data_IF_446746966293
#
_entry.id   IF_446746966293
#
_cell.length_a   1.000
_cell.length_b   1.000
_cell.length_c   1.000
_cell.angle_alpha   90.00
_cell.angle_beta   90.00
_cell.angle_gamma   90.00
#
_symmetry.space_group_name_H-M   'P 1'
#
loop_
_entity.id
_entity.type
_entity.pdbx_description
1 polymer ?
#
# COMPACT_ATOMS: atom_id res chain seq x y z
N UNK A 1 23.52 5.30 7.96
CA UNK A 1 22.82 4.19 7.12
C UNK A 1 21.38 4.58 5.92
N UNK A 2 21.26 4.99 4.95
CA UNK A 2 20.96 5.33 3.67
C UNK A 2 19.81 4.33 3.90
N UNK A 3 18.15 4.86 3.67
CA UNK A 3 17.49 4.22 3.54
C UNK A 3 16.69 3.55 2.36
N UNK A 4 16.20 2.32 2.26
CA UNK A 4 15.40 2.31 0.84
C UNK A 4 13.46 2.10 1.40
N UNK A 5 12.99 2.95 0.71
CA UNK A 5 11.10 2.54 1.17
C UNK A 5 10.60 2.26 -0.12
N UNK A 6 9.56 1.58 0.24
CA UNK A 6 8.46 1.19 -0.94
C UNK A 6 7.11 1.28 -0.19
N UNK A 7 5.89 2.31 -1.14
CA UNK A 7 5.01 3.01 -0.85
C UNK A 7 3.77 2.01 -1.77
N UNK A 8 3.10 1.27 -1.45
CA UNK A 8 2.02 0.82 -2.49
C UNK A 8 0.70 1.32 -1.75
N UNK A 9 0.22 2.10 -2.98
CA UNK A 9 -0.99 2.99 -3.47
C UNK A 9 -0.41 4.02 -3.01
N UNK A 10 1.21 4.25 -3.79
CA UNK A 10 1.69 5.77 -4.00
C UNK A 10 0.87 6.98 -4.58
N UNK A 11 -0.07 6.56 -5.16
CA UNK A 11 -1.00 8.11 -5.80
C UNK A 11 -2.08 8.33 -5.45
N UNK A 12 -2.47 7.68 -4.45
CA UNK A 12 -3.93 7.63 -3.54
C UNK A 12 -2.94 9.31 -2.53
N UNK A 13 -4.38 10.23 -2.25
CA UNK A 13 -3.67 11.24 -1.37
C UNK A 13 -2.80 11.02 -0.25
N UNK A 14 -3.05 9.83 0.50
CA UNK A 14 -1.99 9.75 1.74
C UNK A 14 -0.72 9.09 1.31
N UNK A 15 -0.80 8.21 0.58
CA UNK A 15 0.12 7.78 -0.51
C UNK A 15 1.55 8.42 -0.97
N UNK A 16 1.02 9.49 -1.54
CA UNK A 16 1.44 10.21 -2.35
C UNK A 16 1.74 11.37 -1.12
N UNK A 17 0.98 11.66 -0.14
CA UNK A 17 2.06 12.48 1.01
C UNK A 17 3.20 11.54 1.36
N UNK A 18 3.11 10.40 1.36
CA UNK A 18 4.10 9.92 2.19
C UNK A 18 5.41 9.86 1.77
N UNK A 19 5.36 9.50 -0.04
CA UNK A 19 6.23 9.72 -0.91
C UNK A 19 6.80 11.25 -1.16
N UNK A 20 6.38 12.41 -0.99
CA UNK A 20 6.43 13.84 -0.83
C UNK A 20 7.57 14.09 0.46
N UNK A 21 6.96 13.59 1.19
CA UNK A 21 7.62 13.52 2.73
C UNK A 21 9.12 12.61 2.83
N UNK A 22 9.22 11.43 2.01
CA UNK A 22 10.07 10.59 2.13
C UNK A 22 11.19 11.21 1.05
N UNK A 23 11.07 11.63 0.16
CA UNK A 23 11.55 12.25 -1.04
C UNK A 23 12.16 13.51 -0.76
N UNK A 24 12.04 14.40 0.53
CA UNK A 24 12.21 15.72 1.49
C UNK A 24 13.34 14.65 2.44
N UNK A 25 13.31 13.53 2.60
CA UNK A 25 14.10 13.14 4.18
C UNK A 25 15.63 12.89 3.11
N UNK A 26 16.22 13.53 3.13
CA UNK A 26 17.68 13.03 3.47
C UNK A 26 18.90 12.12 3.52
N UNK A 27 17.94 11.23 4.21
CA UNK A 27 18.57 9.93 4.60
C UNK A 27 17.84 8.58 4.04
N UNK A 28 16.51 9.35 2.95
CA UNK A 28 16.01 7.83 1.86
C UNK A 28 16.87 7.99 0.72
N UNK A 29 17.40 7.29 0.21
CA UNK A 29 18.03 7.43 -0.73
C UNK A 29 17.13 6.99 -2.15
N UNK A 30 16.10 5.83 -1.71
CA UNK A 30 15.88 5.03 -2.80
C UNK A 30 14.29 5.11 -2.42
N UNK A 31 12.86 5.57 -3.21
CA UNK A 31 11.74 5.08 -3.15
C UNK A 31 11.18 4.40 -3.92
N UNK A 32 10.72 3.14 -3.75
CA UNK A 32 9.71 2.63 -4.34
C UNK A 32 8.51 3.05 -4.32
N UNK A 33 8.12 3.92 -5.80
CA UNK A 33 6.05 3.86 -5.64
C UNK A 33 5.58 2.66 -6.64
N UNK A 34 4.44 2.25 -5.86
CA UNK A 34 3.88 0.81 -6.74
C UNK A 34 2.14 1.72 -6.50
N UNK A 35 1.92 1.38 -7.68
CA UNK A 35 0.33 1.63 -8.29
C UNK A 35 0.16 0.92 -9.72
N UNK A 36 -1.49 1.21 -9.61
CA UNK A 36 -1.66 0.72 -11.17
C UNK A 36 -1.79 1.63 -12.55
N UNK A 37 -0.88 2.66 -11.98
CA UNK A 37 -0.58 3.68 -12.95
C UNK A 37 0.64 3.64 -13.38
N UNK A 38 1.02 3.58 -15.19
CA UNK A 38 2.09 3.53 -15.63
C UNK A 38 3.14 5.34 -15.10
N UNK A 39 3.77 5.26 -14.78
CA UNK A 39 5.19 6.11 -15.11
C UNK A 39 5.64 6.59 -16.13
N UNK A 40 5.16 8.03 -16.51
CA UNK A 40 6.10 8.85 -17.43
C UNK A 40 7.33 9.91 -16.73
N UNK A 41 7.67 10.00 -15.51
CA UNK A 41 8.78 10.79 -15.26
C UNK A 41 9.54 9.73 -14.18
N UNK A 42 11.05 10.28 -14.89
CA UNK A 42 11.88 9.57 -14.22
C UNK A 42 12.91 10.79 -13.43
N UNK A 43 12.45 10.56 -11.74
CA UNK A 43 13.25 11.20 -11.28
C UNK A 43 14.26 10.15 -10.49
N UNK A 44 15.69 10.80 -10.15
CA UNK A 44 16.91 9.81 -9.65
C UNK A 44 17.09 9.08 -8.48
N UNK A 45 15.78 9.62 -7.51
CA UNK A 45 15.51 8.02 -6.49
C UNK A 45 14.40 7.62 -6.26
N UNK A 46 13.68 7.73 -7.22
CA UNK A 46 12.19 7.45 -7.44
C UNK A 46 12.26 6.10 -8.78
N UNK A 47 11.59 4.88 -8.02
CA UNK A 47 11.56 3.30 -9.21
C UNK A 47 10.09 3.07 -9.01
N UNK A 48 9.70 3.13 -9.86
CA UNK A 48 7.94 2.95 -10.36
C UNK A 48 8.35 1.62 -10.59
N UNK A 49 6.92 0.49 -10.19
CA UNK A 49 6.42 -0.67 -10.43
C UNK A 49 4.81 -0.82 -10.23
N UNK A 50 4.97 -1.44 -11.58
CA UNK A 50 3.18 -1.51 -11.79
C UNK A 50 2.62 -2.63 -10.23
N UNK A 51 1.42 -2.11 -9.63
CA UNK A 51 0.76 -3.55 -8.88
C UNK A 51 -0.55 -2.93 -8.43
N UNK A 52 -1.48 -3.99 -8.96
CA UNK A 52 -2.33 -4.33 -8.73
C UNK A 52 -3.09 -4.96 -7.34
N UNK A 53 -3.33 -4.37 -6.10
CA UNK A 53 -3.50 -5.22 -4.98
C UNK A 53 -4.76 -6.09 -5.25
N UNK A 54 -5.48 -6.25 -6.08
CA UNK A 54 -6.95 -7.21 -6.54
C UNK A 54 -6.44 -8.32 -7.06
N UNK A 55 -5.46 -8.46 -7.67
CA UNK A 55 -4.51 -9.24 -8.67
C UNK A 55 -3.39 -10.12 -7.51
N UNK A 56 -3.42 -11.11 -7.12
CA UNK A 56 -2.21 -11.68 -6.56
C UNK A 56 -1.00 -12.15 -7.22
N UNK A 57 -0.98 -12.41 -8.48
CA UNK A 57 -0.02 -12.67 -9.41
C UNK A 57 0.66 -11.47 -9.98
N UNK A 58 -0.13 -10.21 -9.56
CA UNK A 58 0.14 -8.86 -9.88
C UNK A 58 1.41 -8.19 -9.52
N UNK A 59 0.74 -8.83 -7.63
CA UNK A 59 1.74 -8.84 -6.31
C UNK A 59 2.65 -9.58 -6.42
N UNK A 60 2.76 -10.25 -6.86
CA UNK A 60 3.92 -11.24 -7.18
C UNK A 60 4.94 -10.76 -8.08
N UNK A 61 4.51 -10.61 -9.35
CA UNK A 61 5.64 -9.65 -10.32
C UNK A 61 5.81 -8.78 -9.83
N UNK A 62 4.99 -7.77 -9.01
CA UNK A 62 5.72 -6.66 -8.11
C UNK A 62 6.97 -6.70 -7.76
N UNK A 63 6.99 -8.13 -6.85
CA UNK A 63 8.33 -8.42 -5.90
C UNK A 63 9.43 -8.81 -6.77
N UNK A 64 8.72 -9.68 -7.66
CA UNK A 64 9.77 -10.62 -8.99
C UNK A 64 11.03 -9.15 -9.71
N UNK A 65 10.03 -8.06 -10.14
CA UNK A 65 10.71 -7.45 -10.83
C UNK A 65 11.35 -6.47 -9.80
N UNK A 66 11.38 -7.09 -8.68
CA UNK A 66 13.06 -5.89 -7.79
C UNK A 66 14.03 -5.97 -8.34
N UNK A 67 15.39 -5.22 -8.22
CA UNK A 67 16.84 -5.28 -8.43
C UNK A 67 17.12 -6.17 -7.40
N UNK A 68 17.74 -7.63 -7.57
CA UNK A 68 18.68 -8.45 -6.94
C UNK A 68 18.85 -7.30 -5.84
N UNK A 69 18.92 -8.00 -4.26
CA UNK A 69 19.43 -8.13 -2.89
C UNK A 69 18.47 -6.70 -2.79
N UNK A 70 17.96 -6.24 -3.37
CA UNK A 70 16.89 -4.87 -3.14
C UNK A 70 16.40 -5.34 -1.32
N UNK A 71 16.49 -4.33 -0.41
CA UNK A 71 16.01 -4.65 1.25
C UNK A 71 14.94 -3.40 1.70
N UNK A 72 14.40 -3.63 2.03
CA UNK A 72 13.36 -2.07 2.73
C UNK A 72 13.68 -1.65 4.13
N UNK A 73 13.81 -0.83 4.35
CA UNK A 73 13.73 -0.02 5.88
C UNK A 73 12.43 0.06 6.06
N UNK A 74 11.63 0.16 5.37
CA UNK A 74 10.22 0.71 5.30
C UNK A 74 9.23 0.18 4.03
N UNK A 75 8.33 -0.65 4.48
CA UNK A 75 7.18 -1.14 3.44
C UNK A 75 5.74 -0.21 4.25
N UNK A 76 4.98 0.40 3.33
CA UNK A 76 3.89 1.34 3.71
C UNK A 76 3.20 1.02 2.50
N UNK A 77 2.04 0.33 3.20
CA UNK A 77 0.62 0.09 2.07
C UNK A 77 -0.58 1.33 2.88
N UNK A 78 -0.41 1.73 1.62
CA UNK A 78 -1.61 3.38 1.57
C UNK A 78 -2.98 2.93 1.06
N UNK A 79 -3.26 1.74 0.59
CA UNK A 79 -3.99 1.65 -0.17
C UNK A 79 -5.38 1.25 0.57
N UNK A 80 -6.62 1.55 0.21
CA UNK A 80 -7.94 1.12 1.32
C UNK A 80 -8.95 2.25 0.27
N UNK A 81 -10.24 1.57 0.75
CA UNK A 81 -11.53 2.06 0.06
C UNK A 81 -12.80 2.19 1.00
N UNK A 82 -13.28 3.35 1.02
CA UNK A 82 -14.70 3.28 2.42
C UNK A 82 -15.99 3.59 1.19
N UNK A 83 -15.68 4.23 -0.27
CA UNK A 83 -16.42 4.61 -1.04
C UNK A 83 -15.53 4.67 -2.26
N UNK A 84 -16.40 4.06 -3.55
CA UNK A 84 -15.57 4.77 -4.92
C UNK A 84 -16.97 5.62 -5.53
N UNK A 85 -16.59 6.20 -6.98
CA UNK A 85 -17.25 7.67 -7.30
C UNK A 85 -18.43 6.31 -8.31
N UNK A 86 -18.07 5.47 -8.00
CA UNK A 86 -19.55 4.30 -9.33
C UNK A 86 -20.17 3.42 -8.26
N UNK A 87 -19.44 2.78 -7.67
CA UNK A 87 -20.11 1.40 -7.50
C UNK A 87 -20.34 1.20 -5.52
N UNK A 88 -19.08 1.66 -5.43
CA UNK A 88 -19.21 1.23 -3.61
C UNK A 88 -19.67 3.00 -2.78
N UNK A 89 -20.61 2.78 -2.15
CA UNK A 89 -21.06 3.78 -1.50
C UNK A 89 -21.18 3.01 0.25
N UNK A 90 -21.07 3.94 1.33
CA UNK A 90 -21.74 3.32 2.60
C UNK A 90 -23.11 2.91 2.90
N UNK A 91 -22.91 1.46 2.97
CA UNK A 91 -24.40 1.71 3.78
C UNK A 91 -25.83 2.14 4.61
N UNK A 92 -26.79 2.23 4.04
CA UNK A 92 -27.52 3.30 4.53
C UNK A 92 -28.76 2.35 5.73
N UNK A 93 -28.58 1.13 4.90
CA UNK A 93 -29.49 0.48 5.30
C UNK A 93 -28.79 -0.82 5.06
N UNK A 94 -29.43 -1.91 6.02
CA UNK A 94 -29.09 -3.90 5.99
C UNK A 94 -29.36 -4.18 4.92
N UNK A 95 -30.76 -3.33 4.04
CA UNK A 95 -30.85 -3.78 2.72
C UNK A 95 -30.13 -3.47 1.75
N UNK A 96 -29.06 -2.39 1.83
CA UNK A 96 -28.35 -2.36 0.65
C UNK A 96 -26.36 -2.46 0.77
N UNK A 97 -26.58 -3.78 1.35
CA UNK A 97 -25.96 -5.03 2.16
C UNK A 97 -25.90 -6.14 0.27
N UNK A 98 -24.66 -5.92 -0.33
CA UNK A 98 -24.71 -6.60 -1.70
C UNK A 98 -23.62 -7.36 -1.16
N UNK A 99 -22.98 -8.54 -2.10
CA UNK A 99 -22.30 -9.84 -1.95
C UNK A 99 -21.11 -9.39 -2.35
N UNK A 100 -21.04 -8.16 -4.26
CA UNK A 100 -20.08 -7.88 -4.68
C UNK A 100 -19.21 -6.77 -4.12
N UNK A 101 -20.28 -5.83 -3.35
CA UNK A 101 -19.62 -4.82 -2.49
C UNK A 101 -18.81 -4.91 -1.34
N UNK A 102 -19.19 -5.88 -0.66
CA UNK A 102 -18.36 -6.61 0.12
C UNK A 102 -17.51 -7.21 0.12
N UNK A 103 -17.39 -8.05 -1.04
CA UNK A 103 -16.14 -8.52 -1.95
C UNK A 103 -15.43 -7.40 -1.97
N UNK A 104 -16.16 -6.63 -2.75
CA UNK A 104 -14.66 -5.50 -3.15
C UNK A 104 -14.16 -4.30 -1.96
N UNK A 105 -14.65 -4.45 -1.29
CA UNK A 105 -14.54 -3.74 0.00
C UNK A 105 -13.12 -4.72 1.19
N UNK A 106 -13.38 -6.13 1.25
CA UNK A 106 -12.95 -6.57 1.48
C UNK A 106 -11.46 -7.20 0.43
N UNK A 107 -11.63 -7.34 -0.49
CA UNK A 107 -10.47 -7.63 -1.33
C UNK A 107 -9.59 -6.29 -1.48
N UNK A 108 -9.87 -5.47 -0.85
CA UNK A 108 -9.08 -4.09 -1.20
C UNK A 108 -8.43 -3.71 0.26
N UNK A 109 -9.33 -3.95 1.22
CA UNK A 109 -9.36 -3.25 2.44
C UNK A 109 -8.23 -4.51 3.22
N UNK A 110 -8.72 -5.82 3.38
CA UNK A 110 -7.80 -6.72 3.83
C UNK A 110 -7.26 -8.12 2.96
N UNK A 111 -7.91 -8.40 2.41
CA UNK A 111 -6.96 -9.68 1.12
C UNK A 111 -5.63 -9.19 0.56
N UNK A 112 -6.03 -8.05 -0.19
CA UNK A 112 -4.83 -7.40 -0.60
C UNK A 112 -3.35 -6.73 0.12
N UNK A 113 -3.86 -6.33 0.81
CA UNK A 113 -2.95 -5.62 2.32
C UNK A 113 -2.20 -7.25 2.77
N UNK A 114 -2.68 -8.06 2.96
CA UNK A 114 -2.48 -9.34 3.33
C UNK A 114 -1.45 -10.14 2.72
N UNK A 115 -2.00 -10.05 1.12
CA UNK A 115 -1.34 -10.62 0.18
C UNK A 115 0.17 -9.81 -0.29
N UNK A 116 0.22 -8.61 -0.21
CA UNK A 116 1.48 -7.83 -0.16
C UNK A 116 1.96 -7.84 1.41
N UNK A 117 1.45 -7.86 2.22
CA UNK A 117 2.44 -8.85 3.68
C UNK A 117 2.98 -10.08 3.15
N UNK A 118 2.21 -10.83 2.86
CA UNK A 118 2.79 -12.43 2.25
C UNK A 118 4.42 -11.91 1.36
N UNK A 119 3.86 -11.46 0.36
CA UNK A 119 5.06 -11.18 -0.59
C UNK A 119 5.94 -9.95 -0.57
N UNK A 120 6.00 -9.53 0.41
CA UNK A 120 7.09 -8.41 0.50
C UNK A 120 7.91 -7.78 1.85
N UNK A 121 7.21 -9.16 2.67
CA UNK A 121 7.51 -8.86 4.36
C UNK A 121 9.12 -9.89 3.99
N UNK A 122 9.67 -10.49 3.14
CA UNK A 122 10.51 -10.86 3.09
C UNK A 122 12.16 -10.05 2.41
N UNK A 123 11.36 -8.85 1.78
CA UNK A 123 12.35 -7.92 1.48
C UNK A 123 12.73 -6.59 2.42
N UNK A 124 11.99 -6.71 3.83
CA UNK A 124 12.58 -6.33 5.00
C UNK A 124 13.59 -6.45 5.15
N UNK A 125 14.52 -5.51 5.34
CA UNK A 125 15.60 -5.51 6.17
C UNK A 125 15.88 -6.23 7.24
N UNK A 126 16.56 -7.40 7.48
CA UNK A 126 17.33 -8.04 8.76
C UNK A 126 17.89 -7.78 9.85
N UNK A 127 19.15 -6.96 9.24
CA UNK A 127 20.05 -6.41 10.14
C UNK A 127 20.05 -5.02 10.06
N UNK A 128 18.93 -4.37 10.61
CA UNK A 128 18.90 -3.28 11.27
C UNK A 128 17.20 -3.28 11.55
N UNK A 129 16.62 -2.17 12.02
CA UNK A 129 15.46 -1.75 12.81
C UNK A 129 14.38 -1.74 11.05
N UNK A 130 13.82 -2.36 10.74
CA UNK A 130 12.40 -2.11 9.78
C UNK A 130 10.81 -2.16 10.31
N UNK A 131 10.25 -1.66 8.80
CA UNK A 131 9.02 -1.40 9.46
C UNK A 131 7.74 -2.04 8.00
N UNK A 132 7.35 -3.12 8.32
CA UNK A 132 5.91 -2.72 7.51
C UNK A 132 4.89 -1.85 8.59
N UNK A 133 4.07 -1.52 7.10
CA UNK A 133 2.84 -0.96 8.07
C UNK A 133 1.74 -0.81 7.07
N UNK A 134 0.73 -0.90 7.52
CA UNK A 134 -0.65 -0.66 6.48
C UNK A 134 -1.79 0.27 7.08
N UNK A 135 -2.37 1.36 6.09
CA UNK A 135 -3.65 1.73 7.12
C UNK A 135 -5.07 1.26 8.05
N UNK A 136 -5.29 1.48 8.93
CA UNK A 136 -5.92 0.82 9.61
C UNK A 136 -7.21 2.35 9.81
N UNK A 137 -8.31 2.03 10.55
CA UNK A 137 -9.30 3.03 11.22
C UNK A 137 -9.31 3.16 12.07
N UNK A 138 -9.59 4.61 12.35
CA UNK A 138 -9.78 4.68 14.05
C UNK A 138 -11.19 4.06 14.55
N UNK A 139 -11.99 4.00 13.92
CA UNK A 139 -12.99 3.05 14.05
C UNK A 139 -13.01 1.21 13.95
N UNK A 140 -11.66 0.91 13.78
CA UNK A 140 -11.76 -0.33 14.08
C UNK A 140 -11.19 -0.74 15.52
N UNK A 141 -10.92 0.39 16.16
CA UNK A 141 -10.75 -0.04 17.43
C UNK A 141 -12.04 -0.25 18.37
N UNK A 142 -12.07 -1.25 19.04
CA UNK A 142 -13.30 -1.11 19.84
C UNK A 142 -13.61 -0.07 21.39
N UNK A 143 -12.41 0.08 21.47
CA UNK A 143 -12.32 1.41 22.32
C UNK A 143 -13.22 2.84 21.94
N UNK A 144 -13.07 3.11 20.88
CA UNK A 144 -14.02 3.55 20.21
C UNK A 144 -15.44 3.45 20.10
N UNK A 145 -16.09 2.62 20.47
CA UNK A 145 -17.59 2.58 20.35
C UNK A 145 -18.23 3.16 21.54
N UNK A 146 -17.58 4.04 22.76
CA UNK A 146 -18.04 4.29 23.83
C UNK A 146 -17.65 5.90 23.73
N UNK A 147 -17.14 6.46 22.67
CA UNK A 147 -17.26 7.99 22.57
C UNK A 147 -18.17 8.68 21.85
#
# INVERSE_FOLDING_TARGET
MKKTVAVIGSRGAIGNAVVDTLLADESVEAVFKFSRAENTEHEDKVKHIFIDIEDEESIKQATESLPEDTKFDLIFVATGILHDEKNVFPEKSIKDISFDKLIKVLTINTIGPTLVGKYFIPYLRKDSKSTFAFLSARVGSLSLIHI
#
